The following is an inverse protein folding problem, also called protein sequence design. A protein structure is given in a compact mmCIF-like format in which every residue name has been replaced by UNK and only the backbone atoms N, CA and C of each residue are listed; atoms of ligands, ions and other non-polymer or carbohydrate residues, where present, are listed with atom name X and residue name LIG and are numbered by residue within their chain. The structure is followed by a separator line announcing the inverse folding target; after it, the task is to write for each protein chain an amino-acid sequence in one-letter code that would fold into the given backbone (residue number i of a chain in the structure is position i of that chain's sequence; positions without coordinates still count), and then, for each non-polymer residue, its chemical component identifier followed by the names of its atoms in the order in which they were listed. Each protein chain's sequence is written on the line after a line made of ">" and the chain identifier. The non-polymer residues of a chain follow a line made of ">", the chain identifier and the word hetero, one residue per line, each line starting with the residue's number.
data_IF_221525234505
#
_entry.id   IF_221525234505
#
_cell.length_a   1.000
_cell.length_b   1.000
_cell.length_c   1.000
_cell.angle_alpha   90.00
_cell.angle_beta   90.00
_cell.angle_gamma   90.00
#
_symmetry.space_group_name_H-M   'P 1'
#
loop_
_entity.id
_entity.type
_entity.pdbx_description
1 polymer ?
#
# COMPACT_ATOMS: atom_id res chain seq x y z
N UNK A 1 -35.71 -41.75 35.95
CA UNK A 1 -35.58 -40.68 34.50
C UNK A 1 -35.76 -39.30 34.59
N UNK A 2 -36.11 -38.88 35.36
CA UNK A 2 -36.26 -37.59 35.71
C UNK A 2 -35.13 -36.75 35.54
N UNK A 3 -34.13 -37.55 36.39
CA UNK A 3 -32.53 -36.81 36.30
C UNK A 3 -31.89 -36.80 34.74
N UNK A 4 -31.72 -37.66 34.03
CA UNK A 4 -31.41 -37.90 32.51
C UNK A 4 -32.28 -36.73 31.62
N UNK A 5 -33.14 -36.23 31.76
CA UNK A 5 -33.95 -35.24 30.90
C UNK A 5 -33.36 -34.03 31.39
N UNK A 6 -33.23 -33.55 32.64
CA UNK A 6 -32.69 -32.55 32.62
C UNK A 6 -31.47 -32.17 32.79
N UNK A 7 -30.39 -33.65 32.15
CA UNK A 7 -29.03 -33.62 31.94
C UNK A 7 -28.81 -33.39 30.76
N UNK A 8 -29.60 -33.51 29.93
CA UNK A 8 -29.44 -33.94 28.47
C UNK A 8 -29.90 -32.56 27.99
N UNK A 9 -31.29 -31.88 28.53
CA UNK A 9 -31.33 -30.48 28.49
C UNK A 9 -30.35 -29.57 28.91
N UNK A 10 -29.64 -29.54 29.61
CA UNK A 10 -28.91 -28.64 30.34
C UNK A 10 -27.33 -28.65 28.87
N UNK A 11 -27.26 -29.69 28.52
CA UNK A 11 -26.33 -30.08 27.62
C UNK A 11 -26.70 -29.37 26.42
N UNK A 12 -27.69 -29.94 26.03
CA UNK A 12 -27.97 -29.44 24.50
C UNK A 12 -28.18 -27.46 24.71
N UNK A 13 -28.48 -27.13 25.76
CA UNK A 13 -28.64 -25.19 26.21
C UNK A 13 -27.21 -24.80 26.22
N UNK A 14 -25.86 -25.38 26.83
CA UNK A 14 -24.87 -25.29 26.57
C UNK A 14 -24.16 -25.56 25.22
N UNK A 15 -24.49 -26.26 24.64
CA UNK A 15 -24.13 -26.40 23.10
C UNK A 15 -24.81 -25.38 22.22
N UNK A 16 -25.70 -24.47 22.81
CA UNK A 16 -26.30 -23.94 21.31
C UNK A 16 -25.86 -22.84 22.14
N UNK A 17 -25.36 -22.47 23.25
CA UNK A 17 -24.94 -21.07 23.45
C UNK A 17 -23.51 -20.83 22.98
N UNK A 18 -23.20 -21.84 23.22
CA UNK A 18 -21.35 -21.77 22.67
C UNK A 18 -21.15 -21.89 21.02
N UNK A 19 -22.14 -22.49 20.31
CA UNK A 19 -22.12 -22.40 18.73
C UNK A 19 -23.07 -21.12 18.46
N UNK A 20 -23.40 -20.46 19.27
CA UNK A 20 -23.63 -18.99 18.89
C UNK A 20 -22.57 -18.13 19.36
N UNK A 21 -22.03 -18.19 20.20
CA UNK A 21 -20.95 -17.48 20.57
C UNK A 21 -19.85 -17.49 19.46
N UNK A 22 -19.35 -18.69 18.88
CA UNK A 22 -18.23 -19.06 17.64
C UNK A 22 -19.46 -17.99 16.57
N UNK A 23 -20.68 -17.84 16.20
CA UNK A 23 -21.34 -17.27 15.03
C UNK A 23 -21.13 -15.57 15.20
N UNK A 24 -21.02 -15.06 16.35
CA UNK A 24 -20.99 -13.91 16.50
C UNK A 24 -19.31 -13.16 16.27
N UNK A 25 -18.14 -13.97 16.48
CA UNK A 25 -16.84 -13.49 16.43
C UNK A 25 -16.07 -13.74 14.34
N UNK A 26 -16.85 -12.37 14.32
CA UNK A 26 -16.60 -12.05 12.67
C UNK A 26 -14.94 -11.79 12.81
N UNK A 27 -14.51 -12.50 11.48
CA UNK A 27 -13.09 -12.57 11.30
C UNK A 27 -12.41 -11.30 11.21
N UNK A 28 -12.00 -11.28 11.64
CA UNK A 28 -10.64 -9.97 11.50
C UNK A 28 -10.30 -9.72 10.74
N UNK A 29 -10.52 -8.73 9.42
CA UNK A 29 -9.72 -8.47 8.38
C UNK A 29 -8.91 -7.40 8.81
N UNK A 30 -7.64 -7.78 8.40
CA UNK A 30 -6.53 -6.70 8.76
C UNK A 30 -6.41 -6.19 7.33
N UNK A 31 -6.36 -4.50 7.38
CA UNK A 31 -6.28 -4.07 6.00
C UNK A 31 -4.45 -3.30 5.95
N UNK A 32 -3.72 -3.45 5.05
CA UNK A 32 -2.71 -2.83 4.91
C UNK A 32 -3.18 -1.34 4.43
N UNK A 33 -2.93 -0.27 4.83
CA UNK A 33 -2.84 1.04 4.37
C UNK A 33 -0.79 1.64 3.72
N UNK A 34 -1.04 2.02 2.53
CA UNK A 34 0.52 2.18 2.34
C UNK A 34 0.55 3.90 1.92
N UNK A 35 1.68 4.43 1.63
CA UNK A 35 2.22 5.59 1.78
C UNK A 35 2.59 5.37 0.54
N UNK A 36 2.47 6.23 -0.58
CA UNK A 36 2.84 6.03 -1.85
C UNK A 36 4.02 7.44 -2.23
N UNK A 37 5.05 7.27 -2.69
CA UNK A 37 5.97 8.61 -2.82
C UNK A 37 6.74 8.01 -4.64
N UNK A 38 6.90 8.81 -5.14
CA UNK A 38 7.58 9.08 -6.02
C UNK A 38 8.90 10.03 -6.10
N UNK A 39 10.15 9.25 -6.78
CA UNK A 39 11.07 10.12 -6.91
C UNK A 39 11.28 10.23 -8.47
N UNK A 40 11.08 11.35 -8.88
CA UNK A 40 11.53 11.81 -10.28
C UNK A 40 13.02 12.34 -10.54
N UNK A 41 13.39 12.66 -11.92
CA UNK A 41 15.07 13.20 -11.98
C UNK A 41 14.20 14.56 -11.57
N UNK A 42 16.14 15.14 -11.08
CA UNK A 42 16.32 16.46 -10.67
C UNK A 42 16.15 17.44 -11.94
N UNK A 43 15.41 18.57 -12.07
CA UNK A 43 15.88 19.66 -12.81
C UNK A 43 17.10 20.76 -11.67
N UNK A 44 18.53 20.41 -12.71
CA UNK A 44 19.47 21.18 -11.99
C UNK A 44 19.45 22.52 -12.52
N UNK A 45 18.99 22.76 -13.74
CA UNK A 45 19.13 24.01 -14.54
C UNK A 45 18.46 23.89 -15.43
N UNK A 46 18.00 24.83 -15.83
CA UNK A 46 16.91 25.27 -16.74
C UNK A 46 17.02 24.11 -18.19
N UNK A 47 16.20 23.27 -18.63
CA UNK A 47 15.99 22.07 -19.07
C UNK A 47 17.27 21.17 -19.40
N UNK A 48 17.73 20.87 -17.99
CA UNK A 48 18.70 20.24 -17.74
C UNK A 48 18.26 19.30 -16.32
N UNK A 49 18.60 17.60 -16.75
CA UNK A 49 17.98 16.83 -15.69
C UNK A 49 19.25 15.82 -15.11
N UNK A 50 19.04 15.65 -13.77
CA UNK A 50 20.03 14.95 -13.03
C UNK A 50 19.27 13.63 -12.90
N UNK A 51 20.06 11.85 -13.15
CA UNK A 51 19.77 11.43 -12.40
C UNK A 51 19.36 11.21 -11.10
N UNK A 52 18.17 10.53 -10.48
CA UNK A 52 17.88 10.08 -9.06
C UNK A 52 19.35 9.40 -8.53
N UNK A 53 19.89 10.10 -7.63
CA UNK A 53 21.38 8.96 -7.27
C UNK A 53 21.20 7.84 -6.42
N UNK A 54 22.46 6.83 -6.31
CA UNK A 54 21.82 5.65 -5.45
C UNK A 54 22.18 6.26 -4.33
N UNK A 55 22.27 7.16 -3.64
CA UNK A 55 22.16 7.31 -2.27
C UNK A 55 21.25 7.74 -1.88
N UNK A 56 19.98 8.39 -2.44
CA UNK A 56 18.80 8.88 -2.15
C UNK A 56 18.01 7.73 -2.26
N UNK A 57 17.95 6.39 -3.17
CA UNK A 57 17.39 5.56 -2.93
C UNK A 57 17.82 4.45 -1.86
N UNK A 58 19.21 4.72 -1.62
CA UNK A 58 19.00 3.78 -0.59
C UNK A 58 18.95 4.21 0.73
N UNK A 59 18.82 6.25 1.18
CA UNK A 59 18.32 6.44 2.07
C UNK A 59 16.80 6.15 2.15
N UNK A 60 15.88 6.35 1.08
CA UNK A 60 14.82 5.96 1.35
C UNK A 60 14.39 4.10 1.36
N UNK A 61 15.08 3.48 1.03
CA UNK A 61 15.13 2.00 1.51
C UNK A 61 15.35 1.78 3.09
N UNK A 62 16.44 2.84 3.62
CA UNK A 62 16.53 2.42 4.80
C UNK A 62 15.46 3.21 5.98
N UNK A 63 14.96 4.00 5.18
CA UNK A 63 13.49 4.46 5.79
C UNK A 63 12.37 3.58 5.74
N UNK A 64 12.55 2.66 5.56
CA UNK A 64 11.53 1.26 5.29
C UNK A 64 10.41 1.60 3.90
N UNK A 65 10.92 2.45 2.67
CA UNK A 65 10.49 2.93 1.49
C UNK A 65 10.79 1.51 0.40
N UNK A 66 9.84 0.78 0.34
CA UNK A 66 9.57 -0.45 -0.89
C UNK A 66 9.23 0.17 -2.32
N UNK A 67 10.43 -0.30 -2.91
CA UNK A 67 10.14 0.13 -4.36
C UNK A 67 9.13 -0.74 -5.11
N UNK A 68 8.33 -0.22 -5.83
CA UNK A 68 7.24 -0.75 -6.20
C UNK A 68 7.54 -1.29 -8.02
N UNK A 69 7.62 -0.13 -8.37
CA UNK A 69 8.35 -0.02 -9.97
C UNK A 69 9.02 1.39 -10.69
N UNK A 70 9.61 0.73 -11.33
CA UNK A 70 10.28 1.95 -12.37
C UNK A 70 9.92 1.82 -13.38
N UNK A 71 9.95 3.19 -13.76
CA UNK A 71 9.32 3.90 -14.87
C UNK A 71 9.86 4.57 -15.77
N UNK A 72 10.50 4.46 -17.11
CA UNK A 72 11.28 5.45 -17.75
C UNK A 72 10.70 6.81 -17.50
N UNK A 73 11.16 7.78 -17.35
CA UNK A 73 10.97 9.47 -17.64
C UNK A 73 11.47 10.05 -18.68
N UNK A 74 11.15 10.59 -19.92
CA UNK A 74 11.59 10.94 -20.91
C UNK A 74 11.51 12.26 -21.16
N UNK A 75 12.55 13.47 -20.83
CA UNK A 75 12.57 14.11 -20.93
C UNK A 75 13.33 15.31 -22.10
N UNK A 76 13.44 16.33 -22.22
CA UNK A 76 14.22 16.78 -23.53
C UNK A 76 15.32 18.04 -23.01
N UNK A 77 16.60 16.98 -22.94
CA UNK A 77 17.36 18.26 -22.56
C UNK A 77 18.04 19.28 -23.78
N UNK A 78 17.69 20.76 -24.02
CA UNK A 78 18.01 21.86 -24.35
C UNK A 78 19.43 22.53 -23.94
N UNK A 79 20.17 22.03 -24.54
CA UNK A 79 21.51 22.79 -24.72
C UNK A 79 20.98 24.30 -25.22
N UNK A 80 21.01 25.22 -24.57
CA UNK A 80 20.99 26.51 -24.94
C UNK A 80 22.40 26.61 -25.38
N UNK A 81 22.57 26.45 -26.89
CA UNK A 81 23.52 26.90 -27.90
C UNK A 81 23.43 27.91 -27.95
N UNK A 82 24.55 28.89 -27.99
CA UNK A 82 24.38 30.07 -29.13
C UNK A 82 24.74 29.90 -30.02
N UNK A 83 23.72 31.36 -30.73
CA UNK A 83 22.84 30.84 -32.42
C UNK A 83 24.55 30.74 -33.33
N UNK A 84 25.20 30.29 -32.47
CA UNK A 84 26.89 29.28 -33.78
C UNK A 84 26.48 27.92 -33.77
N UNK A 85 25.74 27.52 -32.47
CA UNK A 85 25.95 26.30 -32.10
C UNK A 85 24.38 25.85 -31.98
N UNK A 86 23.20 25.43 -33.40
CA UNK A 86 22.27 24.88 -33.80
C UNK A 86 22.55 23.22 -33.66
N UNK A 87 22.68 23.11 -31.92
CA UNK A 87 22.55 21.36 -31.92
C UNK A 87 20.97 21.62 -31.50
N UNK A 88 20.75 20.25 -31.99
CA UNK A 88 19.01 19.78 -31.71
C UNK A 88 18.79 19.11 -30.22
N UNK A 89 18.14 19.85 -29.67
CA UNK A 89 18.31 18.93 -28.23
C UNK A 89 18.41 17.80 -28.14
N UNK A 90 19.19 16.45 -26.87
CA UNK A 90 18.93 15.85 -26.98
C UNK A 90 17.78 15.33 -25.89
N UNK A 91 16.96 14.26 -26.26
CA UNK A 91 16.15 13.36 -25.84
C UNK A 91 16.62 12.36 -24.63
N UNK A 92 16.81 12.92 -23.83
CA UNK A 92 16.92 11.95 -22.54
C UNK A 92 15.95 11.00 -21.52
N UNK A 93 16.69 9.67 -21.13
CA UNK A 93 15.51 9.11 -20.71
C UNK A 93 16.14 8.71 -19.16
N UNK A 94 15.48 9.15 -18.16
CA UNK A 94 15.89 8.46 -16.68
C UNK A 94 14.94 7.91 -16.07
N UNK A 95 15.19 6.93 -15.63
CA UNK A 95 13.85 6.32 -14.67
C UNK A 95 13.31 6.99 -13.53
N UNK A 96 12.18 6.91 -13.30
CA UNK A 96 11.41 7.54 -12.27
C UNK A 96 11.11 6.22 -11.54
N UNK A 97 10.62 6.19 -10.00
CA UNK A 97 11.08 5.54 -8.99
C UNK A 97 9.75 5.76 -8.12
N UNK A 98 9.04 4.14 -8.21
CA UNK A 98 7.70 4.41 -7.00
C UNK A 98 7.64 3.46 -5.89
N UNK A 99 7.76 4.05 -5.14
CA UNK A 99 7.72 3.89 -4.09
C UNK A 99 6.70 3.34 -2.92
N UNK A 100 6.18 2.77 -1.85
CA UNK A 100 5.62 2.52 -0.93
C UNK A 100 5.95 2.22 0.37
N UNK A 101 4.87 2.65 1.02
CA UNK A 101 5.94 2.07 2.50
C UNK A 101 4.57 1.69 3.38
N UNK A 102 4.48 0.76 4.39
CA UNK A 102 3.14 0.78 5.17
C UNK A 102 3.23 1.84 6.15
N UNK A 103 1.88 2.33 6.34
CA UNK A 103 1.53 3.52 7.00
C UNK A 103 1.35 2.84 8.41
N UNK A 104 0.08 2.05 8.56
CA UNK A 104 -0.54 1.28 9.39
C UNK A 104 -1.51 0.33 8.81
N UNK A 105 -1.30 -0.70 9.86
CA UNK A 105 -2.24 -2.13 9.92
C UNK A 105 -3.24 -1.69 10.39
N UNK A 106 -4.51 -1.50 9.62
CA UNK A 106 -5.89 -1.61 10.55
C UNK A 106 -6.75 -2.91 10.09
N UNK A 107 -6.84 -3.28 11.87
CA UNK A 107 -7.61 -4.37 11.74
C UNK A 107 -9.03 -3.87 12.40
N UNK A 108 -9.93 -4.24 11.08
CA UNK A 108 -11.84 -3.74 10.68
C UNK A 108 -12.20 -5.20 10.77
N UNK A 109 -12.95 -5.11 12.30
CA UNK A 109 -13.99 -5.99 12.52
C UNK A 109 -14.84 -6.06 11.86
N UNK A 110 -15.61 -6.70 11.30
CA UNK A 110 -16.87 -6.51 10.41
C UNK A 110 -17.23 -8.08 10.99
N UNK A 111 -18.79 -6.96 11.77
CA UNK A 111 -20.03 -7.32 12.30
C UNK A 111 -20.93 -7.95 11.84
N UNK A 112 -20.66 -9.28 12.04
CA UNK A 112 -22.00 -10.32 10.84
C UNK A 112 -23.18 -9.69 11.56
N UNK A 113 -23.78 -8.63 11.79
CA UNK A 113 -25.23 -8.39 12.12
C UNK A 113 -25.72 -8.51 10.81
N UNK A 114 -26.89 -9.54 10.97
CA UNK A 114 -27.86 -9.68 10.00
C UNK A 114 -28.28 -8.53 9.64
N UNK A 115 -28.39 -8.20 8.27
CA UNK A 115 -28.92 -6.57 8.07
C UNK A 115 -30.49 -6.69 7.84
N UNK A 116 -31.07 -5.71 9.29
CA UNK A 116 -32.68 -5.99 9.53
C UNK A 116 -33.07 -5.53 8.21
N UNK A 117 -33.33 -6.96 7.12
CA UNK A 117 -34.54 -6.22 6.22
C UNK A 117 -35.56 -5.48 6.52
N UNK A 118 -35.92 -4.21 7.14
CA UNK A 118 -37.50 -4.13 7.41
C UNK A 118 -38.42 -5.32 6.41
#
# INVERSE_FOLDING_TARGET
>A
MKRIVVLSLTLAIVAAAFVWAQQTKAPATVYAQYEMRSVFPRETSPAMYEQVSQQELQSLASQGWELVSVTPFVYRNEERGTAANNKPGVTQTYPAYFFKRVELLKTETVSLVPVHVP
#
